data_IF_798867771865
#
_entry.id   IF_798867771865
#
_cell.length_a   1.000
_cell.length_b   1.000
_cell.length_c   1.000
_cell.angle_alpha   90.00
_cell.angle_beta   90.00
_cell.angle_gamma   90.00
#
_symmetry.space_group_name_H-M   'P 1'
#
loop_
_entity.id
_entity.type
_entity.pdbx_description
1 polymer ?
#
# COMPACT_ATOMS: atom_id res chain seq x y z
N UNK A 1 -11.06 -5.80 3.01
CA UNK A 1 -10.34 -4.71 3.78
C UNK A 1 -11.13 -3.74 3.27
N UNK A 2 -11.01 -2.40 4.04
CA UNK A 2 -11.87 -1.38 3.62
C UNK A 2 -10.40 -0.17 2.75
N UNK A 3 -10.68 0.15 1.76
CA UNK A 3 -9.44 1.42 0.98
C UNK A 3 -10.37 2.61 0.89
N UNK A 4 -9.65 3.44 1.57
CA UNK A 4 -10.06 5.07 1.32
C UNK A 4 -9.11 6.11 0.54
N UNK A 5 -9.87 6.78 -0.32
CA UNK A 5 -9.19 7.88 -1.05
C UNK A 5 -8.34 8.28 0.38
N UNK A 6 -6.65 9.25 -0.02
CA UNK A 6 -6.47 9.97 0.48
C UNK A 6 -5.27 10.73 -0.09
N UNK A 7 -4.95 12.27 -0.37
CA UNK A 7 -3.52 12.89 -0.88
C UNK A 7 -2.27 12.25 0.32
N UNK A 8 -1.89 11.73 -0.57
CA UNK A 8 -0.30 11.92 0.21
C UNK A 8 0.79 12.83 0.25
N UNK A 9 1.39 13.72 0.99
CA UNK A 9 2.05 14.51 0.76
C UNK A 9 3.78 13.77 0.63
N UNK A 10 4.74 13.36 -0.64
CA UNK A 10 5.30 12.68 -1.02
C UNK A 10 6.41 13.45 -1.44
N UNK A 11 6.02 14.48 -1.63
CA UNK A 11 6.83 16.03 -2.07
C UNK A 11 7.24 15.60 -3.84
N UNK A 12 6.78 14.65 -4.68
CA UNK A 12 6.66 14.11 -6.05
C UNK A 12 5.07 14.31 -6.53
N UNK A 13 5.46 14.06 -7.84
CA UNK A 13 3.85 13.74 -8.60
C UNK A 13 2.92 12.45 -7.92
N UNK A 14 3.19 11.56 -6.92
CA UNK A 14 3.30 10.65 -6.00
C UNK A 14 2.29 10.91 -5.59
N UNK A 15 1.00 11.77 -5.43
CA UNK A 15 -0.23 12.06 -4.58
C UNK A 15 -1.37 11.18 -4.37
N UNK A 16 -1.90 10.38 -4.94
CA UNK A 16 -2.61 9.19 -5.22
C UNK A 16 -2.62 8.46 -4.05
N UNK A 17 -3.12 8.35 -3.11
CA UNK A 17 -2.83 7.36 -2.09
C UNK A 17 -4.50 5.92 -1.40
N UNK A 18 -4.03 5.18 -0.91
CA UNK A 18 -5.40 4.55 -0.18
C UNK A 18 -4.47 4.34 1.32
N UNK A 19 -5.62 4.82 2.24
CA UNK A 19 -5.47 4.17 4.07
C UNK A 19 -6.55 2.96 4.00
N UNK A 20 -5.37 2.01 4.08
CA UNK A 20 -5.79 0.41 4.31
C UNK A 20 -6.82 0.07 5.51
N UNK A 21 -7.49 -0.21 6.01
CA UNK A 21 -8.61 -0.79 7.31
C UNK A 21 -8.49 -1.78 7.31
N UNK A 22 -8.70 -2.84 8.29
CA UNK A 22 -8.89 -4.13 8.75
C UNK A 22 -9.27 -3.37 10.12
N UNK A 23 -10.80 -4.19 10.43
CA UNK A 23 -11.40 -3.66 11.89
C UNK A 23 -11.16 -2.80 12.12
N UNK A 24 -11.47 -1.50 11.51
CA UNK A 24 -11.32 -0.30 11.90
C UNK A 24 -9.55 0.14 12.09
N UNK A 25 -8.97 -0.74 12.41
CA UNK A 25 -7.60 0.12 12.26
C UNK A 25 -7.07 0.28 11.07
N UNK A 26 -6.32 1.20 10.94
CA UNK A 26 -4.99 1.42 10.07
C UNK A 26 -4.04 0.00 10.02
N UNK A 27 -3.90 -0.65 8.82
CA UNK A 27 -2.79 -1.37 8.26
C UNK A 27 -1.68 -1.30 7.25
N UNK A 28 -2.37 -0.29 6.72
CA UNK A 28 -1.38 0.56 5.32
C UNK A 28 -1.65 1.36 4.48
N UNK A 29 -0.43 2.02 4.17
CA UNK A 29 -0.63 3.57 3.50
C UNK A 29 0.23 2.86 2.18
N UNK A 30 -0.96 2.60 1.03
CA UNK A 30 -0.66 2.64 -0.31
C UNK A 30 -0.43 3.75 -0.89
N UNK A 31 0.94 4.18 -2.22
CA UNK A 31 0.87 5.52 -3.21
C UNK A 31 0.89 5.00 -4.41
N UNK A 32 0.31 5.86 -5.55
CA UNK A 32 0.37 5.51 -6.89
C UNK A 32 1.51 6.29 -7.30
N UNK A 33 2.28 5.53 -7.74
CA UNK A 33 3.52 6.08 -8.47
C UNK A 33 3.10 6.50 -10.04
N UNK A 34 3.11 7.71 -9.92
CA UNK A 34 2.80 9.25 -10.94
C UNK A 34 3.77 9.21 -11.34
N UNK A 35 4.88 10.26 -10.53
CA UNK A 35 5.72 10.71 -11.57
C UNK A 35 6.89 10.17 -12.08
N UNK A 36 6.56 10.51 -13.39
CA UNK A 36 7.65 10.24 -14.75
C UNK A 36 9.45 9.28 -14.43
N UNK A 37 9.52 9.63 -13.35
CA UNK A 37 11.14 9.00 -12.91
C UNK A 37 10.61 7.41 -12.71
N UNK A 38 9.45 7.10 -12.27
CA UNK A 38 9.64 5.51 -12.19
C UNK A 38 9.75 4.97 -13.07
N UNK A 39 9.66 5.74 -14.35
CA UNK A 39 9.78 4.57 -15.29
C UNK A 39 8.44 3.85 -15.80
N UNK A 40 9.00 2.40 -16.04
CA UNK A 40 7.78 1.46 -16.14
C UNK A 40 7.24 0.79 -14.98
N UNK A 41 7.48 1.65 -13.98
CA UNK A 41 6.55 1.13 -12.99
C UNK A 41 5.22 2.09 -12.75
N UNK A 42 5.32 3.31 -13.66
CA UNK A 42 4.39 4.48 -13.27
C UNK A 42 2.80 3.71 -13.38
N UNK A 43 1.92 4.45 -12.82
CA UNK A 43 0.81 3.42 -12.34
C UNK A 43 0.79 2.37 -11.54
N UNK A 44 1.62 2.04 -10.83
CA UNK A 44 1.87 0.88 -10.10
C UNK A 44 1.28 1.40 -8.58
N UNK A 45 1.12 0.73 -7.74
CA UNK A 45 0.95 0.99 -5.97
C UNK A 45 2.44 0.25 -5.38
N UNK A 46 2.90 1.60 -4.63
CA UNK A 46 3.69 0.95 -3.35
C UNK A 46 3.46 1.03 -2.72
N UNK A 47 4.12 0.57 -1.28
CA UNK A 47 3.45 0.97 0.26
C UNK A 47 4.09 1.45 1.05
N UNK A 48 3.87 2.13 1.46
CA UNK A 48 5.26 3.40 1.81
C UNK A 48 5.03 3.26 4.01
N UNK A 49 3.74 2.64 4.18
CA UNK A 49 3.92 2.25 5.41
C UNK A 49 3.36 1.13 5.77
N UNK A 50 3.03 0.14 6.47
CA UNK A 50 2.68 -0.79 6.80
C UNK A 50 2.43 -0.79 8.76
N UNK A 51 1.39 -1.42 9.41
CA UNK A 51 1.04 -1.42 10.68
C UNK A 51 0.65 -3.06 10.95
N UNK A 52 0.68 -3.54 11.94
CA UNK A 52 0.07 -4.67 12.79
C UNK A 52 0.61 -5.91 11.72
N UNK A 53 2.13 -6.12 12.09
CA UNK A 53 2.92 -7.06 10.74
C UNK A 53 2.57 -6.68 8.99
N UNK A 54 2.02 -6.28 9.06
CA UNK A 54 2.10 -5.85 7.34
C UNK A 54 3.78 -5.29 6.91
N UNK A 55 4.60 -6.02 6.61
CA UNK A 55 5.83 -5.73 6.37
C UNK A 55 6.42 -4.36 5.17
N UNK A 56 6.52 -3.24 5.66
CA UNK A 56 6.67 -2.36 4.89
C UNK A 56 8.31 -2.28 4.60
N UNK A 57 9.02 -3.12 4.70
CA UNK A 57 10.87 -2.84 4.71
C UNK A 57 11.31 -3.11 3.04
N UNK A 58 10.72 -4.20 2.64
CA UNK A 58 10.62 -4.60 1.17
C UNK A 58 9.53 -4.86 0.50
N UNK A 59 8.07 -3.84 0.57
CA UNK A 59 6.87 -4.87 -0.25
C UNK A 59 7.17 -4.43 -2.05
N UNK A 60 6.49 -5.81 -2.40
CA UNK A 60 6.72 -5.56 -4.08
C UNK A 60 5.52 -4.57 -4.21
N UNK A 61 6.03 -3.82 -5.53
CA UNK A 61 5.19 -3.28 -6.54
C UNK A 61 4.08 -3.56 -6.71
N UNK A 62 2.65 -3.29 -6.92
CA UNK A 62 1.28 -3.61 -7.33
C UNK A 62 0.86 -3.24 -8.21
N UNK A 63 0.13 -3.84 -9.16
CA UNK A 63 -0.02 -3.57 -10.70
C UNK A 63 -1.49 -2.62 -10.16
N UNK A 64 -2.50 -2.99 -9.17
CA UNK A 64 -3.57 -3.17 -8.59
C UNK A 64 -3.71 -2.84 -7.17
N UNK A 65 -4.78 -2.44 -6.50
CA UNK A 65 -5.61 -2.36 -5.18
C UNK A 65 -5.60 -3.80 -4.63
N UNK A 66 -5.99 -4.49 -5.58
CA UNK A 66 -6.67 -5.60 -5.76
C UNK A 66 -5.29 -6.92 -5.12
N UNK A 67 -4.05 -6.46 -5.95
CA UNK A 67 -2.72 -7.20 -5.86
C UNK A 67 -2.43 -6.86 -4.22
N UNK A 68 -2.39 -5.44 -4.07
CA UNK A 68 -2.25 -4.81 -2.68
C UNK A 68 -2.79 -5.63 -1.98
N UNK A 69 -4.53 -5.75 -1.78
CA UNK A 69 -5.10 -6.56 -0.83
C UNK A 69 -4.55 -7.96 -0.71
N UNK A 70 -4.04 -8.33 -1.49
CA UNK A 70 -4.14 -10.26 -1.30
C UNK A 70 -2.97 -10.22 -0.57
N UNK A 71 -2.16 -9.87 -1.22
CA UNK A 71 -0.68 -9.57 -0.39
C UNK A 71 -0.69 -8.87 1.05
N UNK A 72 -1.53 -8.37 1.24
CA UNK A 72 -1.36 -8.01 2.56
C UNK A 72 -2.56 -8.59 3.96
N UNK A 73 -3.46 -9.18 3.31
CA UNK A 73 -3.89 -9.97 3.38
C UNK A 73 -3.31 -11.69 3.90
N UNK A 74 -2.56 -11.75 3.09
CA UNK A 74 -1.56 -13.18 3.88
C UNK A 74 -0.30 -12.37 4.84
N UNK A 75 0.08 -11.60 4.34
CA UNK A 75 0.61 -11.15 6.09
C UNK A 75 0.34 -10.91 6.92
N UNK A 76 -1.42 -10.53 6.97
CA UNK A 76 -1.71 -9.93 8.19
C UNK A 76 -2.40 -11.97 8.74
N UNK A 77 -2.49 -12.76 7.95
CA UNK A 77 -2.90 -14.14 8.12
C UNK A 77 -1.57 -14.66 9.16
N UNK A 78 -0.49 -14.21 8.31
CA UNK A 78 1.21 -15.35 8.98
C UNK A 78 1.71 -14.31 9.83
N UNK A 79 1.04 -13.07 10.64
CA UNK A 79 1.51 -12.33 11.64
C UNK A 79 0.18 -12.84 12.35
N UNK A 80 -1.00 -13.04 12.57
CA UNK A 80 -1.95 -13.40 12.79
C UNK A 80 -1.58 -15.38 14.17
N UNK A 81 -1.36 -15.76 12.87
CA UNK A 81 -1.13 -17.69 13.42
C UNK A 81 0.08 -17.74 14.32
N UNK A 82 1.11 -16.77 14.43
CA UNK A 82 2.51 -16.34 15.26
C UNK A 82 2.12 -16.04 16.94
#
# INVERSE_FOLDING_TARGET
MEFKHVKVATGSADEEGRLVFHEEKLIAVLVRLDDAGHGAVVGQWSLEAGFNGVDSTKPPLFANLEAAERWIGKQLSDFIAL
#
